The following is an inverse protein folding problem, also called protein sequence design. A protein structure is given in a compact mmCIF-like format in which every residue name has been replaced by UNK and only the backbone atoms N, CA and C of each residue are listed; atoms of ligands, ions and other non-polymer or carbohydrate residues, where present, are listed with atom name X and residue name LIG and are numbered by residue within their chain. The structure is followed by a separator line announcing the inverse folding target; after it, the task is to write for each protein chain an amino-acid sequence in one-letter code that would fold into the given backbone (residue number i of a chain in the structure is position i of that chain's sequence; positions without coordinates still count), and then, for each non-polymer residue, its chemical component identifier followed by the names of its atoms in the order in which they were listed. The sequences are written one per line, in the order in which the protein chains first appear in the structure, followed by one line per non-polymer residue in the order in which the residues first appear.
data_IF_014148379736
#
_entry.id   IF_014148379736
#
_cell.length_a   1.000
_cell.length_b   1.000
_cell.length_c   1.000
_cell.angle_alpha   90.00
_cell.angle_beta   90.00
_cell.angle_gamma   90.00
#
_symmetry.space_group_name_H-M   'P 1'
#
loop_
_entity.id
_entity.type
_entity.pdbx_description
1 polymer ?
#
# COMPACT_ATOMS: atom_id res chain seq x y z
N UNK A 1 -32.06 -1.89 12.51
CA UNK A 1 -30.02 -1.81 12.81
C UNK A 1 -29.61 -2.66 12.02
N UNK A 2 -29.36 -2.25 10.33
CA UNK A 2 -28.82 -2.88 9.53
C UNK A 2 -27.04 -3.23 9.60
N UNK A 3 -27.00 -4.28 10.08
CA UNK A 3 -25.33 -4.96 9.53
C UNK A 3 -25.07 -4.23 8.43
N UNK A 4 -24.33 -3.09 8.37
CA UNK A 4 -23.20 -2.91 7.09
C UNK A 4 -22.53 -4.25 7.18
N UNK A 5 -22.49 -5.13 6.11
CA UNK A 5 -21.36 -5.90 6.01
C UNK A 5 -19.97 -4.88 5.75
N UNK A 6 -18.76 -5.77 5.95
CA UNK A 6 -17.41 -5.22 5.78
C UNK A 6 -17.34 -4.74 4.41
N UNK A 7 -16.91 -3.40 4.12
CA UNK A 7 -16.92 -2.67 3.13
C UNK A 7 -16.32 -3.06 2.33
N UNK A 8 -16.80 -3.91 0.92
CA UNK A 8 -15.82 -4.42 -0.20
C UNK A 8 -14.56 -3.64 -0.49
N UNK A 9 -14.48 -2.93 -0.78
CA UNK A 9 -13.46 -1.83 -1.13
C UNK A 9 -12.92 -2.02 -0.09
N UNK A 10 -12.81 -1.74 1.17
CA UNK A 10 -11.82 -1.63 2.26
C UNK A 10 -11.08 -3.47 2.23
N UNK A 11 -11.80 -4.78 2.39
CA UNK A 11 -11.54 -5.56 1.63
C UNK A 11 -10.67 -5.99 0.50
N UNK A 12 -11.31 -5.28 -0.32
CA UNK A 12 -10.41 -5.22 -1.79
C UNK A 12 -9.02 -4.74 -1.28
N UNK A 13 -8.69 -3.12 -0.86
CA UNK A 13 -7.67 -2.74 -0.65
C UNK A 13 -6.96 -3.76 -0.02
N UNK A 14 -7.29 -4.02 1.47
CA UNK A 14 -6.21 -4.99 2.81
C UNK A 14 -5.56 -5.96 1.58
N UNK A 15 -6.18 -7.04 0.68
CA UNK A 15 -6.01 -8.30 0.36
C UNK A 15 -4.65 -7.14 -0.80
N UNK A 16 -4.78 -6.43 -1.48
CA UNK A 16 -3.79 -5.70 -2.54
C UNK A 16 -2.72 -5.88 -1.68
N UNK A 17 -2.57 -5.18 -0.78
CA UNK A 17 -1.53 -4.43 0.51
C UNK A 17 -0.47 -5.80 0.71
N UNK A 18 -1.83 -6.80 1.25
CA UNK A 18 -1.64 -7.52 1.27
C UNK A 18 -0.79 -8.80 0.59
N UNK A 19 -0.92 -8.70 -0.82
CA UNK A 19 -0.58 -9.40 -2.08
C UNK A 19 0.41 -8.59 -1.74
N UNK A 20 0.99 -7.24 -2.09
CA UNK A 20 2.09 -6.78 -2.38
C UNK A 20 3.24 -7.18 -0.94
N UNK A 21 2.67 -7.23 0.03
CA UNK A 21 3.65 -7.46 1.44
C UNK A 21 4.02 -9.23 1.14
N UNK A 22 3.70 -9.97 0.75
CA UNK A 22 3.71 -11.03 0.49
C UNK A 22 4.88 -11.67 -0.56
N UNK A 23 4.55 -10.82 -1.69
CA UNK A 23 5.55 -10.64 -2.73
C UNK A 23 6.44 -9.86 -2.26
N UNK A 24 6.66 -9.16 -1.48
CA UNK A 24 8.02 -8.10 -0.99
C UNK A 24 9.03 -9.53 0.04
N UNK A 25 7.98 -10.16 0.96
CA UNK A 25 8.38 -11.22 1.54
C UNK A 25 9.41 -12.10 0.57
N UNK A 26 8.66 -13.00 -0.43
CA UNK A 26 8.76 -13.88 -0.74
C UNK A 26 10.44 -13.74 -2.03
N UNK A 27 10.63 -12.49 -2.12
CA UNK A 27 12.21 -12.47 -2.47
C UNK A 27 12.17 -12.92 -4.28
N UNK A 28 10.79 -13.12 -4.95
CA UNK A 28 11.05 -13.63 -5.90
C UNK A 28 11.46 -12.20 -6.91
N UNK A 29 11.34 -12.02 -8.36
CA UNK A 29 11.07 -11.32 -9.45
C UNK A 29 10.20 -10.03 -9.28
N UNK A 30 10.58 -9.01 -9.49
CA UNK A 30 9.97 -7.86 -9.60
C UNK A 30 9.33 -7.25 -10.17
N UNK A 31 9.84 -8.10 -11.50
CA UNK A 31 8.76 -7.89 -12.95
C UNK A 31 7.33 -8.44 -12.53
N UNK A 32 7.63 -9.99 -12.44
CA UNK A 32 6.63 -10.95 -12.05
C UNK A 32 5.91 -10.40 -11.22
N UNK A 33 6.35 -9.60 -9.78
CA UNK A 33 5.81 -9.55 -8.47
C UNK A 33 4.60 -8.30 -9.44
N UNK A 34 5.14 -6.90 -10.14
CA UNK A 34 4.51 -6.31 -10.13
C UNK A 34 3.41 -6.39 -11.54
N UNK A 35 3.77 -7.41 -12.15
CA UNK A 35 2.82 -7.99 -13.40
C UNK A 35 1.12 -8.69 -12.46
N UNK A 36 1.97 -9.64 -11.38
CA UNK A 36 0.64 -9.90 -10.46
C UNK A 36 -0.29 -9.31 -9.78
N UNK A 37 0.32 -8.05 -9.26
CA UNK A 37 -0.24 -6.83 -8.54
C UNK A 37 -0.99 -6.22 -9.84
N UNK A 38 -0.77 -5.60 -10.64
CA UNK A 38 -1.44 -5.36 -11.63
C UNK A 38 -2.58 -6.29 -12.40
N UNK A 39 -2.30 -7.10 -12.78
CA UNK A 39 -3.63 -8.36 -12.83
C UNK A 39 -4.68 -8.35 -11.40
N UNK A 40 -4.11 -7.95 -10.23
CA UNK A 40 -4.89 -7.89 -8.76
C UNK A 40 -5.67 -7.14 -9.17
N UNK A 41 -4.95 -5.69 -9.41
CA UNK A 41 -5.88 -3.96 -9.39
C UNK A 41 -6.44 -3.71 -10.25
N UNK A 42 -6.77 -4.59 -11.16
CA UNK A 42 -7.70 -4.70 -12.45
C UNK A 42 -8.71 -3.18 -12.35
N UNK A 43 -8.46 -2.26 -12.57
CA UNK A 43 -8.85 -0.92 -12.64
C UNK A 43 -9.17 0.11 -11.38
N UNK A 44 -8.53 -0.30 -10.30
CA UNK A 44 -8.80 0.22 -9.28
C UNK A 44 -6.91 1.12 -8.80
N UNK A 45 -6.56 1.71 -10.02
CA UNK A 45 -4.97 2.11 -9.73
C UNK A 45 -5.74 2.93 -8.54
N UNK A 46 -6.02 3.94 -8.11
CA UNK A 46 -6.58 4.80 -6.94
C UNK A 46 -6.23 3.94 -5.66
N UNK A 47 -6.56 2.65 -5.43
CA UNK A 47 -6.28 2.07 -4.24
C UNK A 47 -4.44 1.80 -4.08
N UNK A 48 -3.46 1.52 -5.30
CA UNK A 48 -2.60 1.22 -5.49
C UNK A 48 -1.85 2.33 -5.13
N UNK A 49 -2.10 3.42 -5.41
CA UNK A 49 -1.88 4.96 -5.30
C UNK A 49 -1.96 4.83 -3.45
N UNK A 50 -2.98 4.95 -3.32
CA UNK A 50 -3.34 5.08 -1.75
C UNK A 50 -2.19 4.37 -0.91
N UNK A 51 -2.72 2.36 -1.19
CA UNK A 51 -1.29 1.85 -0.56
C UNK A 51 -0.11 2.28 -0.44
N UNK A 52 0.68 2.59 -1.79
CA UNK A 52 1.98 2.82 -1.79
C UNK A 52 2.22 4.30 -1.08
N UNK A 53 1.35 5.08 -1.27
CA UNK A 53 1.70 6.57 -0.27
C UNK A 53 1.46 6.44 1.41
N UNK A 54 0.60 5.99 1.50
CA UNK A 54 0.09 4.91 2.70
C UNK A 54 1.53 4.56 3.33
N UNK A 55 1.78 3.41 2.59
CA UNK A 55 2.80 2.50 3.13
C UNK A 55 4.10 3.42 3.43
N UNK A 56 4.81 4.08 2.16
CA UNK A 56 6.22 4.90 2.61
C UNK A 56 5.76 5.76 3.49
N UNK A 57 4.91 6.77 3.25
CA UNK A 57 4.66 8.03 4.35
C UNK A 57 4.38 7.51 5.96
N UNK A 58 4.04 5.80 5.94
CA UNK A 58 3.98 5.26 7.34
C UNK A 58 5.68 5.41 7.79
N UNK A 59 5.87 4.55 7.01
CA UNK A 59 7.43 4.19 6.70
C UNK A 59 8.72 5.01 7.46
N UNK A 60 8.70 6.70 6.31
CA UNK A 60 9.35 7.57 6.36
C UNK A 60 9.43 8.15 8.14
N UNK A 61 8.27 7.76 8.86
CA UNK A 61 8.17 8.64 10.25
C UNK A 61 8.57 7.51 11.17
N UNK A 62 8.14 6.31 11.01
CA UNK A 62 8.62 4.92 11.56
C UNK A 62 8.75 3.70 11.56
N UNK A 63 10.20 3.57 11.38
CA UNK A 63 10.56 2.98 9.97
C UNK A 63 10.24 1.19 10.11
N UNK A 64 9.76 0.52 9.93
CA UNK A 64 9.85 -0.58 9.98
C UNK A 64 10.64 -1.73 9.20
N UNK A 65 10.02 -3.34 9.05
CA UNK A 65 10.72 -4.10 7.97
C UNK A 65 11.28 -3.19 6.85
N UNK A 66 12.60 -3.28 6.36
CA UNK A 66 12.67 -3.59 4.80
C UNK A 66 12.01 -3.72 3.97
N UNK A 67 10.96 -4.68 3.82
CA UNK A 67 9.70 -5.48 3.17
C UNK A 67 8.78 -4.86 3.37
N UNK A 68 8.39 -4.09 4.24
CA UNK A 68 7.63 -2.77 4.27
C UNK A 68 7.13 -1.97 2.97
N UNK A 69 8.61 -1.25 2.92
CA UNK A 69 8.87 -0.25 1.91
C UNK A 69 8.96 -0.85 0.69
N UNK A 70 9.51 -2.23 0.71
CA UNK A 70 9.90 -2.91 -0.30
C UNK A 70 8.26 -3.06 -1.02
N UNK A 71 7.83 -3.59 -0.48
CA UNK A 71 5.81 -3.76 -0.69
C UNK A 71 5.31 -2.46 -1.32
N UNK A 72 5.55 -0.92 -0.86
CA UNK A 72 5.11 0.03 -1.17
C UNK A 72 5.52 0.36 -2.75
N UNK A 73 7.04 -0.21 -2.57
CA UNK A 73 7.67 0.31 -4.14
C UNK A 73 6.87 -0.59 -4.83
N UNK A 74 6.63 -1.98 -4.55
CA UNK A 74 6.50 -2.75 -5.70
C UNK A 74 4.63 -2.30 -5.99
N UNK A 75 3.95 -1.57 -5.09
CA UNK A 75 2.79 -1.08 -5.57
C UNK A 75 2.96 0.41 -6.47
N UNK A 76 4.21 1.00 -6.35
CA UNK A 76 4.40 2.26 -7.50
C UNK A 76 4.47 1.72 -8.51
N UNK A 77 5.90 0.38 -8.81
CA UNK A 77 5.92 -0.23 -9.89
C UNK A 77 4.52 -0.51 -10.62
N UNK A 78 3.86 -1.21 -10.02
CA UNK A 78 2.40 -1.58 -10.70
C UNK A 78 1.82 -0.20 -11.06
N UNK A 79 1.56 0.49 -11.16
CA UNK A 79 0.94 1.70 -11.61
C UNK A 79 1.40 1.85 -12.86
N UNK A 80 0.10 2.11 -13.60
CA UNK A 80 0.43 2.31 -15.25
C UNK A 80 0.86 3.60 -15.62
N UNK A 81 0.34 4.44 -14.86
CA UNK A 81 0.74 5.86 -14.63
C UNK A 81 0.40 6.38 -12.67
N UNK A 82 2.32 7.06 -12.76
CA UNK A 82 1.93 7.68 -11.91
C UNK A 82 1.79 9.01 -11.71
N UNK A 83 0.76 9.69 -10.85
CA UNK A 83 -0.17 11.11 -11.11
C UNK A 83 0.36 11.58 -9.08
N UNK A 84 2.19 12.36 -9.56
CA UNK A 84 2.68 12.62 -8.38
C UNK A 84 1.73 13.09 -7.47
N UNK A 85 0.91 14.14 -7.38
CA UNK A 85 0.63 14.91 -6.47
C UNK A 85 -0.24 14.12 -5.73
N UNK A 86 -1.29 12.99 -6.28
CA UNK A 86 -1.91 12.17 -5.34
C UNK A 86 -1.07 11.24 -4.78
N UNK A 87 0.34 10.70 -5.28
CA UNK A 87 0.74 10.21 -4.06
C UNK A 87 1.10 10.75 -2.81
N UNK A 88 1.88 11.57 -3.06
CA UNK A 88 1.97 12.76 -2.18
C UNK A 88 1.14 12.93 -1.32
N UNK A 89 -0.09 12.98 -1.79
CA UNK A 89 -1.13 13.37 -0.64
C UNK A 89 -1.41 12.17 0.48
N UNK A 90 -1.22 10.72 -0.29
CA UNK A 90 -1.08 9.90 0.25
C UNK A 90 -0.27 9.33 1.25
N UNK A 91 1.03 9.97 1.11
CA UNK A 91 2.05 10.05 1.77
C UNK A 91 2.20 10.58 2.78
N UNK A 92 1.78 12.09 2.95
CA UNK A 92 1.34 12.87 3.79
C UNK A 92 0.27 12.11 5.13
N UNK A 93 -0.71 11.32 4.56
CA UNK A 93 -1.92 10.67 5.56
C UNK A 93 -1.02 9.51 6.24
N UNK A 94 -0.50 8.72 4.75
CA UNK A 94 0.94 7.93 5.85
C UNK A 94 1.66 8.27 6.76
N UNK A 95 1.95 9.23 7.11
CA UNK A 95 3.08 10.20 7.70
C UNK A 95 2.28 10.25 9.50
N UNK A 96 1.16 11.09 9.11
CA UNK A 96 0.29 11.54 10.06
C UNK A 96 -0.68 9.96 10.66
N UNK A 97 -0.90 9.11 9.95
CA UNK A 97 -0.64 7.47 10.63
C UNK A 97 0.26 6.75 11.43
N UNK A 98 1.52 6.91 10.89
CA UNK A 98 2.52 6.53 11.65
C UNK A 98 2.91 7.15 12.69
N UNK A 99 3.00 8.44 12.57
CA UNK A 99 3.34 9.17 13.98
C UNK A 99 2.14 8.84 15.23
N UNK A 100 1.22 9.12 14.85
CA UNK A 100 -0.21 8.48 15.38
C UNK A 100 -0.07 7.20 16.15
N UNK A 101 0.23 5.88 15.76
CA UNK A 101 0.50 5.28 15.99
C UNK A 101 2.06 4.61 16.84
N UNK A 102 3.06 5.68 16.32
CA UNK A 102 4.29 5.30 17.22
C UNK A 102 3.83 6.20 18.60
N UNK A 103 2.82 6.96 18.92
CA UNK A 103 2.37 7.30 20.26
C UNK A 103 1.78 6.57 20.90
N UNK A 104 1.10 5.85 20.44
CA UNK A 104 0.37 4.44 21.33
C UNK A 104 1.86 3.22 21.90
N UNK A 105 2.98 3.54 21.06
CA UNK A 105 3.39 1.99 21.29
C UNK A 105 4.75 3.09 22.32
N UNK A 106 5.18 3.97 22.82
CA UNK A 106 5.71 4.99 24.02
C UNK A 106 5.07 4.65 25.26
#
# INVERSE_FOLDING_TARGET
MSRHGPDPERLFFGRLVGTARQLAADQGSIADSIDVIRRTASGHEDLLVQGAGLGIGAWSVNPGLPTDILAASLLVGSMPRLELDVLLHWITVGQQRGLSGARYRA
#
